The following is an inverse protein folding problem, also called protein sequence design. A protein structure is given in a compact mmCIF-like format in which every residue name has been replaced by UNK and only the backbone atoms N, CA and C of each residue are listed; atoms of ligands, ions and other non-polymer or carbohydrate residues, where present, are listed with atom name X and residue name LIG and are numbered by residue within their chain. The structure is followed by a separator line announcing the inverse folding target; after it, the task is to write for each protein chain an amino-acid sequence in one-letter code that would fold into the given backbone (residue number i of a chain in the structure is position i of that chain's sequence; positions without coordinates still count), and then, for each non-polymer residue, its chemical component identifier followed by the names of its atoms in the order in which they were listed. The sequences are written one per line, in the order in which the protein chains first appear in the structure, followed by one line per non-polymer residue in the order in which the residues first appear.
data_IF_067426350385
#
_entry.id   IF_067426350385
#
_cell.length_a   1.000
_cell.length_b   1.000
_cell.length_c   1.000
_cell.angle_alpha   90.00
_cell.angle_beta   90.00
_cell.angle_gamma   90.00
#
_symmetry.space_group_name_H-M   'P 1'
#
loop_
_entity.id
_entity.type
_entity.pdbx_description
1 polymer ?
#
# COMPACT_ATOMS: atom_id res chain seq x y z
N UNK A 1 14.92 -2.34 -71.96
CA UNK A 1 13.79 -2.63 -70.47
C UNK A 1 13.38 -3.49 -70.06
N UNK A 2 13.74 -3.53 -68.38
CA UNK A 2 12.83 -4.77 -67.62
C UNK A 2 12.95 -3.77 -66.06
N UNK A 3 12.15 -3.02 -66.18
CA UNK A 3 11.19 -2.48 -64.53
C UNK A 3 11.52 -3.88 -63.39
N UNK A 4 12.18 -4.13 -62.42
CA UNK A 4 11.52 -4.86 -61.53
C UNK A 4 11.10 -3.96 -60.05
N UNK A 5 9.51 -4.20 -60.21
CA UNK A 5 9.31 -3.70 -58.96
C UNK A 5 9.82 -4.06 -57.14
N UNK A 6 9.83 -3.01 -56.64
CA UNK A 6 9.86 -3.16 -55.45
C UNK A 6 8.60 -3.19 -54.94
N UNK A 7 8.52 -4.82 -54.07
CA UNK A 7 7.58 -5.41 -53.30
C UNK A 7 7.85 -4.35 -52.04
N UNK A 8 6.67 -3.44 -51.79
CA UNK A 8 6.81 -3.00 -49.89
C UNK A 8 6.30 -4.39 -49.43
N UNK A 9 7.12 -4.59 -48.06
CA UNK A 9 6.98 -5.54 -46.61
C UNK A 9 5.40 -4.78 -46.37
N UNK A 10 4.25 -5.24 -46.48
CA UNK A 10 3.55 -4.77 -45.56
C UNK A 10 3.93 -5.51 -44.25
N UNK A 11 4.10 -5.00 -43.24
CA UNK A 11 4.38 -5.64 -41.66
C UNK A 11 2.79 -5.66 -41.14
N UNK A 12 2.51 -6.00 -40.65
CA UNK A 12 1.66 -6.65 -39.88
C UNK A 12 1.41 -5.39 -38.50
N UNK A 13 0.89 -4.54 -38.40
CA UNK A 13 0.67 -3.64 -37.33
C UNK A 13 0.31 -4.36 -36.82
N UNK A 14 0.66 -4.82 -35.61
CA UNK A 14 0.28 -4.57 -33.84
C UNK A 14 -0.70 -4.43 -33.44
N UNK A 15 -1.61 -4.44 -33.66
CA UNK A 15 -2.73 -3.91 -32.72
C UNK A 15 -2.65 -4.36 -30.89
N UNK A 16 -2.13 -3.22 -30.30
CA UNK A 16 -2.26 -2.79 -29.15
C UNK A 16 -3.79 -3.37 -28.71
N UNK A 17 -4.03 -4.50 -28.44
CA UNK A 17 -5.60 -4.57 -27.71
C UNK A 17 -5.21 -3.66 -26.10
N UNK A 18 -6.21 -2.72 -25.84
CA UNK A 18 -5.68 -2.03 -24.61
C UNK A 18 -6.04 -3.56 -23.41
N UNK A 19 -5.34 -2.97 -22.63
CA UNK A 19 -4.47 -4.30 -21.75
C UNK A 19 -6.01 -3.48 -20.26
N UNK A 20 -6.96 -4.98 -20.24
CA UNK A 20 -7.38 -4.58 -19.66
C UNK A 20 -7.28 -4.52 -18.02
N UNK A 21 -7.12 -3.24 -17.42
CA UNK A 21 -6.61 -3.00 -16.27
C UNK A 21 -8.06 -3.51 -15.20
N UNK A 22 -7.47 -4.94 -14.54
CA UNK A 22 -7.71 -5.34 -13.87
C UNK A 22 -7.67 -4.87 -12.39
N UNK A 23 -8.12 -3.68 -11.93
CA UNK A 23 -8.09 -3.07 -10.62
C UNK A 23 -8.81 -4.36 -9.79
N UNK A 24 -7.73 -4.93 -8.58
CA UNK A 24 -8.41 -5.60 -7.56
C UNK A 24 -8.45 -4.96 -6.57
N UNK A 25 -9.45 -4.60 -5.64
CA UNK A 25 -9.73 -3.89 -4.56
C UNK A 25 -9.66 -4.72 -3.29
N UNK A 26 -8.78 -4.65 -2.88
CA UNK A 26 -8.43 -5.50 -1.41
C UNK A 26 -9.21 -4.71 0.14
N UNK A 27 -10.61 -5.26 0.15
CA UNK A 27 -10.98 -4.35 1.77
C UNK A 27 -10.60 -4.81 2.80
N UNK A 28 -9.48 -4.43 2.95
CA UNK A 28 -9.42 -4.06 4.45
C UNK A 28 -9.63 -3.99 5.91
N UNK A 29 -10.09 -4.84 6.34
CA UNK A 29 -11.02 -4.51 7.66
C UNK A 29 -10.92 -3.39 8.48
N UNK A 30 -11.80 -2.50 8.85
CA UNK A 30 -11.57 -1.61 10.25
C UNK A 30 -10.19 -2.02 11.26
N UNK A 31 -9.62 -0.92 11.24
CA UNK A 31 -8.17 -1.86 12.15
C UNK A 31 -8.15 -0.39 13.56
N UNK A 32 -8.19 -1.31 14.62
CA UNK A 32 -8.01 -0.46 15.85
C UNK A 32 -6.76 -0.71 16.63
N UNK A 33 -5.97 0.63 17.09
CA UNK A 33 -4.49 0.20 17.41
C UNK A 33 -4.66 1.32 18.81
N UNK A 34 -4.39 0.31 19.69
CA UNK A 34 -4.57 0.56 21.15
C UNK A 34 -2.92 1.34 21.58
N UNK A 35 -2.64 2.34 22.17
CA UNK A 35 -1.13 2.46 22.90
C UNK A 35 -1.55 2.67 24.31
N UNK A 36 -0.80 1.69 24.91
CA UNK A 36 -0.80 1.80 26.48
C UNK A 36 0.23 2.38 27.01
N UNK A 37 -0.15 3.53 27.59
CA UNK A 37 0.79 4.70 28.53
C UNK A 37 0.72 4.15 30.11
N UNK A 38 2.19 4.40 30.27
CA UNK A 38 2.26 4.31 31.89
C UNK A 38 2.08 5.51 32.40
N UNK A 39 2.23 5.78 33.76
CA UNK A 39 1.85 6.83 34.41
C UNK A 39 2.46 8.18 34.61
N UNK A 40 3.52 7.88 33.69
CA UNK A 40 4.49 8.82 33.31
C UNK A 40 3.96 9.65 31.46
N UNK A 41 2.97 8.93 30.58
CA UNK A 41 2.76 8.87 29.67
C UNK A 41 3.67 8.42 28.83
N UNK A 42 4.54 7.75 29.33
CA UNK A 42 5.06 7.02 28.28
C UNK A 42 4.84 6.05 27.79
N UNK A 43 5.09 5.27 26.38
CA UNK A 43 4.35 4.06 25.56
C UNK A 43 5.17 2.96 26.02
N UNK A 44 4.20 2.05 26.88
CA UNK A 44 4.94 0.57 27.46
C UNK A 44 4.82 -0.27 26.14
N UNK A 45 3.20 -0.54 25.18
CA UNK A 45 3.19 -1.31 24.43
C UNK A 45 2.01 -0.77 23.25
N UNK A 46 2.08 -1.69 22.32
CA UNK A 46 0.85 -1.25 21.31
C UNK A 46 0.11 -2.56 21.50
N UNK A 47 -1.05 -2.42 21.42
CA UNK A 47 -2.20 -3.43 21.14
C UNK A 47 -2.93 -3.55 19.44
N UNK A 48 -3.74 -4.37 19.16
CA UNK A 48 -4.38 -4.31 18.11
C UNK A 48 -6.23 -5.14 18.64
N UNK A 49 -7.15 -3.69 18.51
CA UNK A 49 -7.90 -4.02 19.29
C UNK A 49 -9.29 -4.65 18.17
N UNK A 50 -8.77 -4.82 17.04
CA UNK A 50 -9.53 -4.92 15.82
C UNK A 50 -8.37 -4.91 14.81
N UNK A 51 -8.34 -6.50 14.32
CA UNK A 51 -7.14 -6.61 13.36
C UNK A 51 -7.78 -6.43 11.72
N UNK A 52 -6.95 -5.96 10.86
CA UNK A 52 -7.15 -5.59 9.34
C UNK A 52 -7.29 -6.93 8.97
N UNK A 53 -6.87 -7.91 9.47
CA UNK A 53 -6.81 -9.45 8.44
C UNK A 53 -5.69 -9.75 8.27
N UNK A 54 -4.48 -9.20 8.05
CA UNK A 54 -3.31 -8.53 7.56
C UNK A 54 -2.35 -8.58 8.78
N UNK A 55 -1.62 -9.48 9.13
CA UNK A 55 -0.80 -9.50 10.27
C UNK A 55 0.16 -8.48 10.34
N UNK A 56 1.02 -8.11 8.93
CA UNK A 56 2.32 -7.35 8.59
C UNK A 56 1.81 -5.78 8.45
N UNK A 57 0.65 -5.76 7.95
CA UNK A 57 -0.23 -4.32 7.81
C UNK A 57 -0.36 -4.29 9.37
N UNK A 58 -0.99 -4.69 10.19
CA UNK A 58 -1.09 -4.74 11.90
C UNK A 58 -0.13 -3.93 12.36
N UNK A 59 1.13 -4.90 12.39
CA UNK A 59 2.37 -4.64 12.87
C UNK A 59 3.08 -3.06 12.42
N UNK A 60 2.83 -2.88 11.02
CA UNK A 60 3.06 -1.66 10.25
C UNK A 60 2.57 -0.40 11.33
N UNK A 61 0.99 -0.76 11.51
CA UNK A 61 0.35 0.16 12.05
C UNK A 61 0.66 0.49 13.25
N UNK A 62 0.72 -0.49 14.46
CA UNK A 62 1.31 -0.24 15.44
C UNK A 62 2.86 0.23 15.36
N UNK A 63 3.66 -0.27 14.94
CA UNK A 63 5.09 0.68 14.84
C UNK A 63 4.89 2.18 14.05
N UNK A 64 3.79 2.50 13.29
CA UNK A 64 4.05 3.73 12.66
C UNK A 64 2.97 4.38 13.94
N UNK A 65 2.25 3.61 14.43
CA UNK A 65 1.48 4.61 16.04
C UNK A 65 2.37 5.27 16.87
N UNK A 66 3.15 4.16 17.15
CA UNK A 66 3.76 4.21 18.55
C UNK A 66 4.90 5.40 18.04
N UNK A 67 5.89 5.39 16.59
CA UNK A 67 6.57 6.70 16.46
C UNK A 67 6.25 8.16 16.25
N UNK A 68 4.71 7.94 15.66
CA UNK A 68 4.23 9.33 15.70
C UNK A 68 3.70 10.04 16.96
N UNK A 69 3.44 8.78 18.18
CA UNK A 69 2.93 9.38 19.25
C UNK A 69 3.82 9.71 20.13
N UNK A 70 5.43 9.45 19.81
CA UNK A 70 6.90 9.52 20.65
C UNK A 70 7.25 10.74 19.76
N UNK A 71 6.50 11.14 18.80
CA UNK A 71 7.15 12.57 18.09
C UNK A 71 5.71 13.59 18.69
N UNK A 72 5.25 12.82 19.73
CA UNK A 72 4.45 13.97 20.33
C UNK A 72 2.86 14.18 19.99
N UNK A 73 2.60 13.26 18.88
CA UNK A 73 1.31 13.28 18.06
C UNK A 73 -0.18 12.51 19.21
N UNK A 74 -0.80 13.25 19.91
CA UNK A 74 -1.58 12.95 20.38
C UNK A 74 -2.98 12.83 19.90
N UNK A 75 -3.24 13.89 19.37
CA UNK A 75 -4.81 13.84 18.64
C UNK A 75 -5.39 13.21 17.47
N UNK A 76 -6.45 12.12 17.04
CA UNK A 76 -6.68 11.46 16.50
C UNK A 76 -6.24 11.99 14.79
N UNK A 77 -6.81 13.02 14.43
CA UNK A 77 -6.78 13.47 13.03
C UNK A 77 -5.13 13.38 13.26
N UNK A 78 -4.42 14.12 13.68
CA UNK A 78 -3.13 14.07 13.66
C UNK A 78 -2.48 12.70 13.34
N UNK A 79 -2.81 11.64 14.68
CA UNK A 79 -2.33 10.72 14.20
C UNK A 79 -2.57 9.57 13.21
N UNK A 80 -3.76 10.07 12.73
CA UNK A 80 -4.31 9.15 11.02
C UNK A 80 -3.60 9.93 10.19
N UNK A 81 -3.15 10.92 10.10
CA UNK A 81 -2.41 11.97 8.86
C UNK A 81 -1.09 11.40 8.85
N UNK A 82 -0.25 11.45 10.42
CA UNK A 82 0.86 10.74 10.54
C UNK A 82 1.40 8.87 10.25
N UNK A 83 0.29 7.72 10.09
CA UNK A 83 0.86 6.87 10.57
C UNK A 83 0.07 6.39 8.91
N UNK A 84 -0.81 7.58 8.05
CA UNK A 84 -1.16 7.00 6.75
C UNK A 84 -0.47 6.40 5.25
N UNK A 85 0.71 7.37 5.29
CA UNK A 85 1.85 7.29 4.29
C UNK A 85 2.91 5.67 4.73
N UNK A 86 2.94 5.29 6.13
CA UNK A 86 3.48 4.16 6.45
C UNK A 86 2.76 2.87 5.65
N UNK A 87 1.50 2.81 6.00
CA UNK A 87 0.36 2.02 5.80
C UNK A 87 0.08 1.78 4.08
N UNK A 88 0.36 3.36 3.16
CA UNK A 88 -0.03 3.06 2.22
C UNK A 88 1.27 2.44 1.15
N UNK A 89 2.10 3.02 1.75
CA UNK A 89 3.50 2.18 1.22
C UNK A 89 3.70 0.62 2.04
N UNK A 90 3.22 0.07 2.89
CA UNK A 90 2.99 -1.22 2.51
C UNK A 90 1.85 -2.03 1.96
N UNK A 91 1.12 -1.20 1.64
CA UNK A 91 -0.25 -1.74 1.05
C UNK A 91 0.45 -1.61 -0.27
N UNK A 92 1.22 -0.96 -1.11
CA UNK A 92 1.79 -0.93 -2.63
C UNK A 92 2.34 -1.79 -2.77
N UNK A 93 3.43 -2.15 -1.68
CA UNK A 93 5.24 -3.26 -1.19
C UNK A 93 3.74 -4.69 -2.18
N UNK A 94 3.03 -4.68 -1.16
CA UNK A 94 2.23 -6.45 -1.38
C UNK A 94 1.00 -6.22 -2.83
N UNK A 95 1.14 -5.35 -3.28
CA UNK A 95 -0.02 -5.07 -4.22
C UNK A 95 1.32 -5.06 -5.96
N UNK A 96 2.30 -5.05 -5.79
CA UNK A 96 3.42 -5.55 -6.80
C UNK A 96 4.47 -6.62 -6.53
N UNK A 97 4.24 -7.54 -5.96
CA UNK A 97 4.96 -8.20 -5.67
C UNK A 97 4.03 -10.36 -6.00
N UNK A 98 3.34 -9.86 -6.39
CA UNK A 98 2.70 -11.25 -7.43
C UNK A 98 3.29 -11.45 -8.79
N UNK A 99 4.56 -10.97 -9.13
CA UNK A 99 5.42 -11.52 -10.01
C UNK A 99 6.78 -12.30 -9.60
N UNK A 100 6.86 -13.81 -9.34
CA UNK A 100 7.39 -14.37 -9.65
C UNK A 100 7.28 -15.76 -10.16
#
# INVERSE_FOLDING_TARGET
MSLSLAALLLAPALQETPQEEIVVTARLRALDVHLQLDRKKHIRACSIAMTSGDNGFDRTACEATVACARSGISEAAAMRTCVRPKLLAYARTQLGEEQE
#
